data_IF_011748815070
#
_entry.id   IF_011748815070
#
_cell.length_a   1.000
_cell.length_b   1.000
_cell.length_c   1.000
_cell.angle_alpha   90.00
_cell.angle_beta   90.00
_cell.angle_gamma   90.00
#
_symmetry.space_group_name_H-M   'P 1'
#
loop_
_entity.id
_entity.type
_entity.pdbx_description
1 polymer ?
#
# COMPACT_ATOMS: atom_id res chain seq x y z
N UNK A 1 18.22 -23.58 21.33
CA UNK A 1 16.91 -22.97 22.47
C UNK A 1 18.78 -21.81 23.10
N UNK A 2 17.78 -20.82 22.87
CA UNK A 2 16.79 -20.05 22.52
C UNK A 2 16.41 -18.46 22.58
N UNK A 3 15.93 -17.97 21.35
CA UNK A 3 15.47 -16.63 21.31
C UNK A 3 16.31 -15.23 21.74
N UNK A 4 17.18 -14.25 21.35
CA UNK A 4 17.07 -13.12 21.72
C UNK A 4 17.15 -12.58 20.39
N UNK A 5 16.07 -12.27 19.60
CA UNK A 5 15.85 -11.03 18.66
C UNK A 5 14.41 -10.35 18.33
N UNK A 6 14.02 -10.01 19.83
CA UNK A 6 12.74 -9.21 19.90
C UNK A 6 12.90 -7.70 20.55
N UNK A 7 13.94 -6.62 19.85
CA UNK A 7 13.94 -5.41 20.40
C UNK A 7 14.19 -4.68 19.69
N UNK A 8 13.93 -3.65 18.08
CA UNK A 8 14.25 -2.97 17.25
C UNK A 8 12.83 -2.45 16.65
N UNK A 9 11.49 -2.30 17.74
CA UNK A 9 10.27 -1.60 16.99
C UNK A 9 9.97 -0.54 17.67
N UNK A 10 10.55 -0.21 18.44
CA UNK A 10 10.60 1.14 19.32
C UNK A 10 11.37 2.75 18.41
N UNK A 11 9.87 3.38 18.05
CA UNK A 11 10.98 4.62 16.96
C UNK A 11 11.20 4.41 15.60
N UNK A 12 10.75 3.49 15.03
CA UNK A 12 10.56 3.65 13.29
C UNK A 12 9.66 4.51 13.45
N UNK A 13 9.39 5.98 12.38
CA UNK A 13 8.23 6.62 12.13
C UNK A 13 7.49 6.02 11.08
N UNK A 14 6.11 5.42 11.79
CA UNK A 14 5.27 4.71 10.67
C UNK A 14 4.81 5.93 9.63
N UNK A 15 5.04 5.34 8.60
CA UNK A 15 4.12 6.29 7.06
C UNK A 15 3.11 5.73 6.81
N UNK A 16 2.61 4.52 7.38
CA UNK A 16 1.33 4.61 6.41
C UNK A 16 0.73 4.35 8.12
N UNK A 17 -0.56 4.70 7.85
CA UNK A 17 -2.09 5.25 8.47
C UNK A 17 -2.67 3.86 8.48
N UNK A 18 -3.07 3.50 9.76
CA UNK A 18 -4.62 1.99 9.81
C UNK A 18 -5.56 3.57 8.75
N UNK A 19 -6.38 2.44 7.88
CA UNK A 19 -7.32 2.82 7.03
C UNK A 19 -8.61 2.65 7.95
N UNK A 20 -8.67 2.75 9.26
CA UNK A 20 -9.92 3.09 10.24
C UNK A 20 -9.69 3.89 11.03
N UNK A 21 -10.81 4.87 10.98
CA UNK A 21 -10.46 6.33 12.71
C UNK A 21 -9.70 5.12 13.80
N UNK A 22 -8.95 6.38 13.80
CA UNK A 22 -8.54 5.48 15.34
C UNK A 22 -9.10 6.27 16.28
N UNK A 23 -9.95 5.84 17.42
CA UNK A 23 -10.13 6.25 18.25
C UNK A 23 -9.64 6.97 19.21
N UNK A 24 -9.98 8.12 19.53
CA UNK A 24 -9.37 8.86 20.70
C UNK A 24 -7.92 8.47 21.21
N UNK A 25 -7.27 9.30 20.68
CA UNK A 25 -5.58 9.70 21.94
C UNK A 25 -4.61 10.03 21.23
N UNK A 26 -5.00 11.64 20.70
CA UNK A 26 -3.62 12.41 20.68
C UNK A 26 -4.36 14.05 20.25
N UNK A 27 -4.16 14.80 21.70
CA UNK A 27 -4.21 16.33 21.74
C UNK A 27 -5.07 17.27 20.63
N UNK A 28 -6.43 17.83 21.44
CA UNK A 28 -6.48 18.53 20.65
C UNK A 28 -6.80 19.56 19.97
N UNK A 29 -6.52 19.35 18.87
CA UNK A 29 -7.03 20.42 18.05
C UNK A 29 -8.22 20.60 17.16
N UNK A 30 -9.32 21.10 18.17
CA UNK A 30 -10.43 21.14 16.79
C UNK A 30 -10.25 21.03 15.33
N UNK A 31 -11.27 19.88 14.70
CA UNK A 31 -10.89 19.89 13.29
C UNK A 31 -12.12 21.12 12.47
N UNK A 32 -11.63 21.82 11.90
CA UNK A 32 -12.30 23.11 11.59
C UNK A 32 -13.25 22.46 10.13
N UNK A 33 -14.83 22.55 10.59
CA UNK A 33 -15.68 22.28 9.91
C UNK A 33 -15.52 22.00 8.29
N UNK A 34 -15.18 21.05 7.26
CA UNK A 34 -15.21 20.64 6.34
C UNK A 34 -16.42 20.97 5.23
N UNK A 35 -15.82 21.40 4.38
CA UNK A 35 -17.13 22.22 3.41
C UNK A 35 -17.57 21.60 2.69
N UNK A 36 -18.67 21.45 1.81
CA UNK A 36 -19.67 20.49 1.11
C UNK A 36 -18.52 20.20 -0.01
N UNK A 37 -17.56 20.62 -0.22
CA UNK A 37 -16.78 20.30 -1.78
C UNK A 37 -15.77 19.29 -0.50
N UNK A 38 -15.25 19.21 0.21
CA UNK A 38 -14.62 17.97 0.66
C UNK A 38 -15.34 16.96 0.81
N UNK A 39 -15.70 16.02 -0.37
CA UNK A 39 -15.56 14.78 -0.27
C UNK A 39 -14.21 13.90 -0.05
N UNK A 40 -13.52 14.21 0.71
CA UNK A 40 -12.07 13.53 0.77
C UNK A 40 -12.16 13.29 1.69
N UNK A 41 -12.74 11.19 1.83
CA UNK A 41 -12.59 10.86 2.76
C UNK A 41 -11.17 9.85 3.63
N UNK A 42 -9.72 11.46 3.10
CA UNK A 42 -8.97 11.11 4.19
C UNK A 42 -9.12 11.64 5.20
N UNK A 43 -9.47 13.05 5.69
CA UNK A 43 -9.27 13.76 6.43
C UNK A 43 -9.17 13.00 7.68
N UNK A 44 -10.83 12.39 7.65
CA UNK A 44 -11.26 12.00 8.65
C UNK A 44 -9.97 10.49 9.16
N UNK A 45 -9.33 10.65 8.73
CA UNK A 45 -8.39 9.16 9.09
C UNK A 45 -6.87 9.22 8.79
N UNK A 46 -6.22 10.26 9.45
CA UNK A 46 -4.76 10.74 9.43
C UNK A 46 -4.48 11.28 8.43
N UNK A 47 -5.10 12.33 7.36
CA UNK A 47 -4.12 12.60 6.73
C UNK A 47 -4.83 14.02 6.22
N UNK A 48 -3.82 14.97 5.65
CA UNK A 48 -4.36 16.47 5.68
C UNK A 48 -5.56 16.59 4.65
N UNK A 49 -5.88 17.98 4.67
CA UNK A 49 -7.07 18.75 3.94
C UNK A 49 -6.39 18.57 2.77
N UNK A 50 -7.03 17.68 1.90
CA UNK A 50 -6.83 17.57 -0.01
C UNK A 50 -6.25 16.39 0.22
N UNK A 51 -6.04 15.64 0.97
CA UNK A 51 -5.19 14.09 0.85
C UNK A 51 -6.04 13.03 0.96
N UNK A 52 -5.85 11.81 0.43
CA UNK A 52 -6.73 10.61 0.78
C UNK A 52 -6.11 9.70 0.93
N UNK A 53 -6.21 8.85 1.62
CA UNK A 53 -5.67 7.25 1.64
C UNK A 53 -5.65 6.46 0.65
N UNK A 54 -4.49 6.03 0.00
CA UNK A 54 -4.26 4.83 -0.85
C UNK A 54 -3.34 3.56 -0.44
N UNK A 55 -3.76 2.46 -0.79
CA UNK A 55 -3.26 1.24 -0.69
C UNK A 55 -2.09 0.96 -1.69
N UNK A 56 -1.29 0.87 -0.59
CA UNK A 56 0.05 0.20 -1.87
C UNK A 56 -0.18 -0.78 -2.06
N UNK A 57 -0.74 -1.51 -1.37
CA UNK A 57 -1.34 -3.03 -2.22
C UNK A 57 -2.78 -2.93 -3.06
N UNK A 58 -2.93 -2.56 -4.08
CA UNK A 58 -3.83 -2.40 -4.79
C UNK A 58 -5.06 -3.09 -4.40
N UNK A 59 -6.58 -2.46 -4.34
CA UNK A 59 -7.97 -2.97 -3.42
C UNK A 59 -7.69 -4.54 -4.72
N UNK A 60 -7.75 -4.20 -6.12
CA UNK A 60 -7.66 -4.79 -7.26
C UNK A 60 -7.09 -6.71 -6.98
N UNK A 61 -5.54 -5.87 -6.45
CA UNK A 61 -4.81 -7.40 -6.29
C UNK A 61 -5.52 -8.51 -5.40
N UNK A 62 -6.43 -7.40 -4.15
CA UNK A 62 -6.88 -8.41 -3.46
C UNK A 62 -8.07 -9.42 -3.90
N UNK A 63 -8.68 -8.77 -5.15
CA UNK A 63 -9.92 -9.37 -5.62
C UNK A 63 -10.26 -11.22 -5.49
N UNK A 64 -11.01 -11.82 -5.12
CA UNK A 64 -11.06 -13.23 -5.15
C UNK A 64 -9.65 -14.26 -4.58
N UNK A 65 -9.05 -13.15 -3.76
CA UNK A 65 -7.70 -14.40 -2.71
C UNK A 65 -8.06 -14.32 -2.09
N UNK A 66 -7.96 -16.04 -1.73
CA UNK A 66 -8.42 -16.70 -0.16
C UNK A 66 -7.48 -16.07 0.85
N UNK A 67 -8.30 -14.90 1.76
CA UNK A 67 -7.64 -14.74 2.52
C UNK A 67 -8.76 -13.78 3.17
N UNK A 68 -9.39 -14.57 4.27
CA UNK A 68 -11.13 -14.64 4.94
C UNK A 68 -10.77 -12.84 6.31
N UNK A 69 -9.43 -12.90 6.55
CA UNK A 69 -9.14 -12.54 7.10
C UNK A 69 -8.99 -10.55 6.81
N UNK A 70 -8.76 -10.32 5.67
CA UNK A 70 -8.19 -9.61 4.69
C UNK A 70 -9.55 -8.65 4.83
N UNK A 71 -9.88 -7.40 5.18
CA UNK A 71 -10.68 -6.11 4.76
C UNK A 71 -10.22 -4.94 3.93
N UNK A 72 -10.41 -4.51 3.21
CA UNK A 72 -9.89 -3.08 2.32
C UNK A 72 -10.36 -1.96 3.37
N UNK A 73 -10.80 -2.14 4.04
CA UNK A 73 -11.48 -0.72 5.30
C UNK A 73 -10.14 -0.96 6.48
N UNK A 74 -9.45 -1.94 6.51
CA UNK A 74 -8.60 -2.01 7.70
C UNK A 74 -6.84 -2.20 6.85
N UNK A 75 -6.59 -2.40 5.87
CA UNK A 75 -5.47 -1.90 5.25
C UNK A 75 -5.04 -0.99 4.82
N UNK A 76 -3.75 -0.58 5.67
CA UNK A 76 -2.88 0.07 6.03
C UNK A 76 -2.46 1.42 4.23
N UNK A 77 -2.48 2.56 4.75
CA UNK A 77 -2.70 3.17 3.60
C UNK A 77 -1.66 4.25 3.80
N UNK A 78 -0.96 5.12 2.82
CA UNK A 78 -0.16 6.06 2.58
C UNK A 78 -1.56 7.57 2.24
N UNK A 79 -0.87 8.76 2.79
CA UNK A 79 -1.81 9.97 2.07
C UNK A 79 -1.02 10.55 0.77
N UNK A 80 -1.92 10.69 0.01
CA UNK A 80 -1.57 10.96 -1.39
C UNK A 80 -2.70 12.41 -1.65
N UNK A 81 -1.94 12.69 -2.39
CA UNK A 81 -2.62 14.17 -3.65
C UNK A 81 -2.72 14.07 -4.92
N UNK A 82 -3.67 14.30 -5.44
CA UNK A 82 -4.01 13.91 -6.87
C UNK A 82 -5.95 13.50 -6.83
N UNK A 83 -6.30 13.34 -7.69
CA UNK A 83 -8.43 12.72 -7.35
C UNK A 83 -7.96 11.44 -7.21
N UNK A 84 -9.15 10.86 -7.67
CA UNK A 84 -9.27 9.45 -8.17
C UNK A 84 -8.17 8.29 -8.67
N UNK A 85 -7.28 8.30 -8.59
CA UNK A 85 -5.94 7.74 -9.29
C UNK A 85 -5.23 8.36 -9.93
N UNK A 86 -5.29 9.63 -10.31
CA UNK A 86 -5.06 10.73 -11.08
C UNK A 86 -4.56 11.93 -10.79
N UNK A 87 -3.33 12.50 -11.59
CA UNK A 87 -2.52 13.48 -11.03
C UNK A 87 -1.34 13.65 -9.60
N UNK A 88 -1.02 13.95 -8.86
CA UNK A 88 -0.31 14.26 -7.91
C UNK A 88 0.59 13.62 -7.54
N UNK A 89 0.93 12.86 -6.39
CA UNK A 89 1.38 11.61 -5.86
C UNK A 89 1.10 10.57 -5.92
N UNK A 90 -0.58 10.90 -6.34
CA UNK A 90 -1.28 9.27 -6.25
C UNK A 90 -1.04 8.65 -7.64
N UNK A 91 -0.69 9.45 -8.58
CA UNK A 91 -0.55 8.65 -9.68
C UNK A 91 0.81 8.65 -9.90
N UNK A 92 1.66 9.13 -9.24
CA UNK A 92 2.97 8.28 -9.13
C UNK A 92 3.41 7.23 -8.72
N UNK A 93 2.56 6.94 -7.06
CA UNK A 93 2.95 5.68 -6.91
C UNK A 93 1.93 4.70 -7.22
N UNK A 94 0.81 4.84 -8.67
CA UNK A 94 0.77 4.17 -9.43
C UNK A 94 1.92 3.61 -10.36
N UNK A 95 2.21 4.85 -10.90
CA UNK A 95 2.85 4.57 -11.92
C UNK A 95 4.33 3.76 -11.61
N UNK A 96 4.91 3.73 -10.56
CA UNK A 96 6.18 3.77 -9.43
C UNK A 96 5.73 1.87 -9.38
N UNK A 97 4.79 1.62 -8.46
CA UNK A 97 3.69 0.28 -8.73
C UNK A 97 3.79 -0.51 -9.78
N UNK A 98 3.39 0.14 -11.27
CA UNK A 98 3.06 -0.97 -12.14
C UNK A 98 5.02 -0.91 -12.64
N UNK A 99 5.64 0.04 -12.39
CA UNK A 99 7.29 -0.21 -12.65
C UNK A 99 8.01 -1.33 -11.83
N UNK A 100 7.47 -1.80 -10.38
CA UNK A 100 7.57 -2.57 -9.45
C UNK A 100 7.56 -3.59 -10.00
N UNK A 101 6.18 -3.86 -10.78
CA UNK A 101 5.44 -5.12 -11.31
C UNK A 101 6.64 -5.66 -12.27
N UNK A 102 6.69 -4.65 -13.44
CA UNK A 102 7.42 -4.94 -14.42
C UNK A 102 8.78 -5.56 -14.29
N UNK A 103 9.42 -5.33 -13.04
CA UNK A 103 10.95 -5.96 -12.22
C UNK A 103 10.47 -7.32 -11.78
N UNK A 104 9.31 -7.70 -11.09
CA UNK A 104 8.45 -8.92 -10.96
C UNK A 104 8.40 -9.96 -11.81
N UNK A 105 7.76 -9.31 -13.18
CA UNK A 105 7.81 -9.75 -14.21
C UNK A 105 9.16 -10.39 -14.88
N UNK A 106 10.09 -9.73 -14.89
CA UNK A 106 11.16 -9.74 -15.52
C UNK A 106 12.05 -11.15 -14.52
N UNK A 107 11.91 -11.10 -13.56
CA UNK A 107 12.01 -12.17 -12.05
C UNK A 107 11.42 -13.36 -12.08
N UNK A 108 10.78 -13.20 -12.83
CA UNK A 108 9.58 -14.20 -12.87
C UNK A 108 8.57 -15.07 -11.05
N UNK A 109 8.70 -13.49 -10.56
CA UNK A 109 7.76 -14.00 -9.51
C UNK A 109 6.43 -13.42 -10.35
N UNK A 110 6.18 -13.23 -10.86
CA UNK A 110 4.63 -13.25 -11.28
C UNK A 110 4.69 -14.70 -12.20
N UNK A 111 3.99 -15.37 -11.70
CA UNK A 111 3.15 -16.39 -13.19
C UNK A 111 2.33 -15.91 -13.89
N UNK A 112 2.29 -17.51 -14.35
CA UNK A 112 1.25 -17.19 -16.39
C UNK A 112 -0.08 -17.08 -15.77
N UNK A 113 -0.94 -16.82 -14.75
CA UNK A 113 -2.12 -16.30 -14.48
C UNK A 113 -2.26 -15.26 -14.03
N UNK A 114 -0.66 -14.44 -13.74
CA UNK A 114 -0.94 -12.88 -13.46
C UNK A 114 -0.59 -12.99 -11.81
N UNK A 115 -0.94 -13.91 -11.06
CA UNK A 115 -0.11 -14.00 -9.71
C UNK A 115 0.92 -13.73 -9.14
N UNK A 116 1.32 -13.16 -8.05
CA UNK A 116 2.51 -13.33 -7.54
C UNK A 116 2.41 -13.83 -5.58
N UNK A 117 3.52 -13.48 -5.10
CA UNK A 117 3.48 -14.31 -3.34
C UNK A 117 2.81 -12.50 -2.67
N UNK A 118 2.54 -12.75 -1.84
CA UNK A 118 2.01 -11.97 -0.96
C UNK A 118 3.63 -10.82 -0.52
N UNK A 119 4.54 -11.88 -0.51
CA UNK A 119 6.06 -10.90 -0.13
C UNK A 119 6.69 -10.25 -1.13
N UNK A 120 5.87 -10.99 -2.57
CA UNK A 120 6.51 -9.85 -3.57
C UNK A 120 5.50 -8.82 -3.93
N UNK A 121 4.57 -8.71 -3.56
CA UNK A 121 3.75 -7.62 -3.51
C UNK A 121 3.33 -6.68 -2.81
N UNK A 122 4.39 -7.19 -1.64
CA UNK A 122 4.42 -5.96 -0.12
C UNK A 122 6.13 -5.85 -0.67
N UNK A 123 7.03 -6.37 -1.32
CA UNK A 123 7.95 -5.46 -2.25
C UNK A 123 8.01 -4.45 -2.78
N UNK A 124 6.93 -4.68 -3.87
CA UNK A 124 7.07 -4.45 -5.47
C UNK A 124 5.97 -2.67 -4.51
N UNK A 125 5.01 -3.06 -3.45
CA UNK A 125 4.31 -1.53 -2.72
C UNK A 125 5.33 -0.99 -2.19
N UNK A 126 6.36 -1.77 -1.07
CA UNK A 126 7.34 -0.85 -0.55
C UNK A 126 8.21 -0.28 -1.59
N UNK A 127 8.71 -0.31 -1.98
CA UNK A 127 9.67 0.09 -3.63
C UNK A 127 8.60 1.40 -3.88
N UNK A 128 7.40 1.06 -4.54
CA UNK A 128 6.62 1.85 -5.17
C UNK A 128 6.25 3.10 -4.03
N UNK A 129 6.20 3.28 -2.73
CA UNK A 129 6.34 4.14 -1.74
C UNK A 129 7.33 5.14 -1.65
N UNK A 130 8.62 4.21 -1.45
CA UNK A 130 9.80 4.49 -1.59
C UNK A 130 10.65 5.78 -2.44
N UNK A 131 10.23 5.12 -3.86
CA UNK A 131 10.35 6.04 -5.13
C UNK A 131 9.79 6.79 -5.31
N UNK A 132 8.49 6.81 -4.91
CA UNK A 132 7.31 8.06 -4.88
C UNK A 132 7.60 8.93 -4.05
N UNK A 133 7.81 8.87 -2.73
CA UNK A 133 8.41 9.74 -1.27
C UNK A 133 9.94 9.19 -0.88
N UNK A 134 10.57 9.86 -1.81
CA UNK A 134 12.05 9.92 -1.11
C UNK A 134 12.61 10.26 0.28
N UNK A 135 11.75 11.36 0.21
CA UNK A 135 11.67 12.34 1.35
C UNK A 135 11.71 12.36 2.72
N UNK A 136 10.21 10.68 2.65
CA UNK A 136 9.57 10.78 3.51
C UNK A 136 10.11 10.47 5.04
N UNK A 137 11.74 10.35 4.71
CA UNK A 137 13.05 9.56 5.94
C UNK A 137 12.22 8.21 5.91
N UNK A 138 11.07 7.01 5.46
CA UNK A 138 10.95 5.91 5.82
C UNK A 138 11.48 5.02 4.35
N UNK A 139 12.43 4.32 5.02
CA UNK A 139 12.79 3.11 3.77
C UNK A 139 12.05 1.78 3.52
N UNK A 140 12.81 1.51 2.62
CA UNK A 140 11.82 0.10 2.10
C UNK A 140 11.76 -0.60 3.23
N UNK A 141 12.18 -1.17 4.30
CA UNK A 141 12.53 -1.84 5.28
C UNK A 141 10.97 -1.88 6.30
N UNK A 142 10.80 -0.35 6.46
CA UNK A 142 10.13 0.40 7.32
C UNK A 142 8.53 0.17 6.95
N UNK A 143 8.53 0.36 5.47
CA UNK A 143 6.97 -0.05 4.59
C UNK A 143 7.03 -1.52 4.49
N UNK A 144 7.91 -2.25 4.39
CA UNK A 144 7.85 -4.14 4.46
C UNK A 144 7.26 -4.19 5.76
N UNK A 145 7.85 -3.75 6.42
CA UNK A 145 7.28 -4.38 8.07
C UNK A 145 6.43 -3.97 8.21
N UNK A 146 5.70 -2.69 8.16
CA UNK A 146 4.23 -2.14 8.29
C UNK A 146 3.37 -3.47 7.58
N UNK A 147 3.65 -3.41 6.17
CA UNK A 147 3.03 -4.24 5.36
C UNK A 147 2.69 -5.47 5.58
N UNK A 148 3.58 -6.21 6.31
CA UNK A 148 3.95 -8.06 6.35
C UNK A 148 3.33 -7.79 8.36
N UNK A 149 3.40 -6.84 8.97
CA UNK A 149 2.77 -7.47 10.04
C UNK A 149 1.11 -7.26 10.01
N UNK A 150 0.66 -6.36 8.80
CA UNK A 150 -0.70 -6.70 8.32
C UNK A 150 -1.65 -7.94 7.58
N UNK A 151 -0.81 -8.07 6.58
CA UNK A 151 -1.14 -9.18 5.53
C UNK A 151 -0.40 -10.66 5.84
N UNK A 152 0.34 -10.81 6.44
CA UNK A 152 0.95 -11.59 6.63
C UNK A 152 0.56 -12.96 7.83
N UNK A 153 -0.02 -11.75 8.63
CA UNK A 153 -0.74 -12.10 10.00
C UNK A 153 -2.02 -12.84 9.49
N UNK A 154 -2.48 -12.67 8.45
CA UNK A 154 -4.30 -12.45 7.90
C UNK A 154 -3.96 -13.11 6.31
N UNK A 155 -2.93 -13.55 5.43
CA UNK A 155 -2.92 -14.09 4.20
C UNK A 155 -1.25 -14.88 3.82
N UNK A 156 -0.92 -15.49 4.87
CA UNK A 156 0.49 -16.12 4.73
C UNK A 156 0.49 -16.58 3.65
N UNK A 157 -0.16 -17.42 3.37
CA UNK A 157 0.15 -18.52 1.69
C UNK A 157 -0.58 -17.71 0.87
N UNK A 158 -1.07 -16.73 0.98
CA UNK A 158 -1.85 -16.50 -0.10
C UNK A 158 -1.11 -15.74 -1.73
N UNK A 159 -1.47 -16.12 -2.73
CA UNK A 159 -1.04 -15.36 -3.74
C UNK A 159 -2.07 -14.58 -4.48
N UNK A 160 -1.55 -13.39 -4.53
CA UNK A 160 -2.64 -12.51 -5.23
C UNK A 160 -2.44 -11.95 -6.30
N UNK A 161 -3.21 -11.10 -7.15
CA UNK A 161 -3.48 -10.76 -8.29
C UNK A 161 -1.99 -9.77 -8.65
N UNK A 162 -1.42 -9.62 -9.56
CA UNK A 162 -0.42 -8.50 -10.37
C UNK A 162 -1.35 -7.45 -10.93
N UNK A 163 -1.66 -6.32 -10.85
CA UNK A 163 -2.70 -5.82 -11.34
C UNK A 163 -2.08 -4.45 -11.72
N UNK A 164 -2.17 -3.73 -12.84
CA UNK A 164 -1.99 -2.39 -13.13
C UNK A 164 -2.62 -1.16 -12.80
N UNK A 165 -2.29 0.17 -11.90
CA UNK A 165 -2.81 0.72 -12.11
C UNK A 165 -4.55 1.22 -12.58
N UNK A 166 -4.74 0.22 -14.30
CA UNK A 166 -5.89 0.41 -14.51
C UNK A 166 -6.99 -1.09 -14.01
N UNK A 167 -5.80 -1.63 -12.95
CA UNK A 167 -6.64 -3.22 -12.97
C UNK A 167 -6.82 -4.05 -13.94
N UNK A 168 -5.86 -4.10 -14.97
CA UNK A 168 -5.78 -4.90 -15.54
C UNK A 168 -4.61 -5.96 -15.20
N UNK A 169 -4.79 -7.22 -15.18
CA UNK A 169 -3.89 -8.21 -14.91
C UNK A 169 -2.02 -7.82 -15.85
N UNK A 170 -1.56 -8.38 -15.47
CA UNK A 170 0.09 -8.19 -15.37
C UNK A 170 0.42 -9.67 -15.66
N UNK A 171 0.69 -10.10 -17.16
CA UNK A 171 1.48 -10.93 -17.29
C UNK A 171 2.17 -10.98 -18.60
N UNK A 172 3.20 -11.77 -18.61
CA UNK A 172 4.07 -11.78 -19.98
C UNK A 172 3.89 -11.43 -21.36
N UNK A 173 2.43 -11.84 -21.64
CA UNK A 173 1.60 -12.35 -22.87
C UNK A 173 1.06 -10.78 -23.07
N UNK A 174 1.21 -10.09 -21.69
CA UNK A 174 0.16 -8.52 -22.31
C UNK A 174 1.31 -7.32 -21.98
N UNK A 175 2.75 -7.69 -21.85
CA UNK A 175 3.73 -6.79 -21.60
C UNK A 175 4.89 -6.87 -22.70
N UNK A 176 4.71 -7.28 -23.70
CA UNK A 176 5.32 -7.77 -24.76
C UNK A 176 5.75 -6.38 -25.51
N UNK A 177 7.27 -6.33 -24.83
CA UNK A 177 8.13 -5.46 -25.58
C UNK A 177 8.21 -4.24 -26.33
N UNK A 178 7.88 -2.70 -25.32
CA UNK A 178 8.63 -1.91 -26.02
C UNK A 178 10.33 -1.46 -26.00
#
# INVERSE_FOLDING_TARGET
MENHLFAHHAHQKRSLIPHKKQGDSADNVEPSKPSKTDRNKGVDRGCCTGQQGHHLIPQAAMKGVDCPGYKDSDAPVVCVEGGRGSGGSHERIHNKFDKALDKKLKDNAIDSNGKMSMTDAIDAAAESHTETFPLSGCGKDCIKAQLEDYYKGLCPDSKVNAVDQLGNTVRRENRREN
#
